data_IF_751765304939
#
_entry.id   IF_751765304939
#
_cell.length_a   1.000
_cell.length_b   1.000
_cell.length_c   1.000
_cell.angle_alpha   90.00
_cell.angle_beta   90.00
_cell.angle_gamma   90.00
#
_symmetry.space_group_name_H-M   'P 1'
#
loop_
_entity.id
_entity.type
_entity.pdbx_description
1 polymer ?
#
# COMPACT_ATOMS: atom_id res chain seq x y z
N UNK A 1 10.67 -21.04 5.91
CA UNK A 1 9.54 -20.66 5.03
C UNK A 1 9.90 -19.50 4.09
N UNK A 2 9.76 -19.14 3.45
CA UNK A 2 10.44 -17.87 2.81
C UNK A 2 8.60 -16.74 2.62
N UNK A 3 8.41 -16.09 3.46
CA UNK A 3 7.01 -15.34 3.23
C UNK A 3 7.24 -13.95 2.84
N UNK A 4 8.35 -14.28 1.98
CA UNK A 4 8.66 -12.87 1.13
C UNK A 4 7.51 -12.18 0.22
N UNK A 5 6.60 -12.91 -0.09
CA UNK A 5 5.74 -12.83 -1.00
C UNK A 5 3.82 -12.51 -0.01
N UNK A 6 4.24 -13.72 0.73
CA UNK A 6 2.80 -13.55 1.42
C UNK A 6 3.06 -12.57 2.56
N UNK A 7 1.74 -11.87 2.82
CA UNK A 7 1.55 -10.89 3.96
C UNK A 7 0.80 -11.16 5.23
N UNK A 8 0.85 -11.07 6.17
CA UNK A 8 -0.25 -12.07 7.12
C UNK A 8 -1.22 -10.62 7.72
N UNK A 9 -2.10 -10.34 7.89
CA UNK A 9 -3.16 -9.72 8.65
C UNK A 9 -2.82 -8.85 9.70
N UNK A 10 -2.43 -8.84 10.00
CA UNK A 10 -1.50 -8.49 11.65
C UNK A 10 -0.46 -7.59 11.16
N UNK A 11 0.42 -8.14 10.26
CA UNK A 11 1.59 -7.39 10.05
C UNK A 11 1.46 -6.30 8.84
N UNK A 12 0.26 -6.58 8.15
CA UNK A 12 -0.09 -5.34 7.00
C UNK A 12 -0.71 -4.61 8.08
N UNK A 13 -1.78 -4.58 9.27
CA UNK A 13 -2.04 -3.51 10.16
C UNK A 13 -1.01 -3.04 11.22
N UNK A 14 0.20 -3.44 11.43
CA UNK A 14 0.95 -2.90 12.02
C UNK A 14 1.82 -1.93 11.28
N UNK A 15 2.29 -2.37 9.88
CA UNK A 15 2.41 -1.65 9.12
C UNK A 15 1.77 -0.02 8.72
N UNK A 16 0.59 -0.05 8.39
CA UNK A 16 -0.09 0.69 8.34
C UNK A 16 -0.14 1.88 9.28
N UNK A 17 -0.10 0.89 10.40
CA UNK A 17 -0.44 2.01 11.63
C UNK A 17 1.33 2.65 11.76
N UNK A 18 2.35 1.94 11.51
CA UNK A 18 3.91 2.88 11.88
C UNK A 18 4.13 3.61 10.45
N UNK A 19 3.26 3.88 9.58
CA UNK A 19 3.05 4.48 8.63
C UNK A 19 2.98 5.79 8.72
N UNK A 20 1.05 5.66 9.44
CA UNK A 20 0.72 6.75 9.69
C UNK A 20 0.87 7.77 10.98
N UNK A 21 1.94 7.13 11.79
CA UNK A 21 2.73 7.26 12.48
C UNK A 21 3.71 8.10 12.10
N UNK A 22 4.02 8.73 11.40
CA UNK A 22 5.49 9.23 10.86
C UNK A 22 5.08 10.49 10.72
N UNK A 23 6.18 10.98 10.67
CA UNK A 23 6.07 12.89 10.42
C UNK A 23 6.81 12.61 9.13
N UNK A 24 6.19 13.32 8.48
CA UNK A 24 5.68 13.92 6.93
C UNK A 24 5.57 14.40 6.51
N UNK A 25 6.34 15.76 5.43
CA UNK A 25 5.95 16.85 4.96
C UNK A 25 5.13 16.51 3.90
N UNK A 26 5.23 15.43 3.12
CA UNK A 26 4.55 14.95 2.00
C UNK A 26 2.88 14.35 2.03
N UNK A 27 3.22 13.39 1.60
CA UNK A 27 2.17 12.45 1.79
C UNK A 27 2.23 11.03 1.94
N UNK A 28 1.49 10.37 3.26
CA UNK A 28 1.69 8.71 3.17
C UNK A 28 0.83 8.06 2.40
N UNK A 29 1.58 7.18 1.56
CA UNK A 29 0.96 6.51 0.48
C UNK A 29 1.41 4.89 0.76
N UNK A 30 0.22 4.38 0.82
CA UNK A 30 0.19 2.67 1.00
C UNK A 30 0.37 1.60 -0.61
N UNK A 31 1.29 1.31 -0.50
CA UNK A 31 1.18 0.23 -1.62
C UNK A 31 1.14 -0.94 -1.81
N UNK A 32 0.07 -1.37 -1.60
CA UNK A 32 -0.76 -2.97 -0.71
C UNK A 32 -0.84 -3.78 -1.40
N UNK A 33 -0.53 -5.27 -1.72
CA UNK A 33 -0.33 -6.14 -2.23
C UNK A 33 -1.58 -7.02 -1.75
N UNK A 34 -1.81 -8.46 -2.13
CA UNK A 34 -2.81 -9.27 -1.93
C UNK A 34 -2.18 -9.95 -0.20
N UNK A 35 -2.89 -10.40 0.66
CA UNK A 35 -2.58 -11.37 1.97
C UNK A 35 -2.68 -12.29 1.21
N UNK A 36 -1.47 -13.75 0.99
CA UNK A 36 -1.57 -14.68 0.80
C UNK A 36 -2.05 -15.63 1.66
N UNK A 37 -2.90 -16.93 1.46
CA UNK A 37 -3.04 -18.21 2.14
C UNK A 37 -4.28 -17.77 3.02
N UNK A 38 -4.98 -17.09 2.68
CA UNK A 38 -6.21 -16.92 3.72
C UNK A 38 -7.80 -17.57 3.48
N UNK A 39 -7.32 -18.26 2.51
CA UNK A 39 -8.41 -19.01 1.62
C UNK A 39 -9.90 -18.41 2.04
N UNK A 40 -10.72 -19.11 2.62
CA UNK A 40 -12.20 -18.45 2.33
C UNK A 40 -12.57 -16.76 3.21
N UNK A 41 -11.27 -16.87 4.20
CA UNK A 41 -11.37 -15.70 4.73
C UNK A 41 -10.94 -14.62 4.09
N UNK A 42 -10.14 -14.53 2.50
CA UNK A 42 -9.53 -13.88 2.13
C UNK A 42 -10.68 -11.92 1.51
N UNK A 43 -11.33 -12.60 1.48
CA UNK A 43 -12.38 -11.08 0.84
C UNK A 43 -12.23 -10.46 2.95
N UNK A 44 -13.12 -11.18 3.40
CA UNK A 44 -13.25 -10.65 4.94
C UNK A 44 -11.70 -9.42 5.61
N UNK A 45 -10.62 -10.50 5.17
CA UNK A 45 -9.49 -9.59 5.55
C UNK A 45 -8.82 -8.69 4.81
N UNK A 46 -9.19 -8.95 3.83
CA UNK A 46 -8.90 -7.66 2.94
C UNK A 46 -9.82 -6.15 3.12
N UNK A 47 -11.12 -6.53 3.69
CA UNK A 47 -12.14 -5.61 4.20
C UNK A 47 -11.66 -4.72 5.28
N UNK A 48 -11.15 -6.51 6.10
CA UNK A 48 -10.66 -5.35 7.47
C UNK A 48 -9.53 -4.42 7.30
N UNK A 49 -8.61 -4.69 6.63
CA UNK A 49 -7.55 -4.00 6.25
C UNK A 49 -7.80 -2.53 5.77
N UNK A 50 -9.05 -2.67 4.67
CA UNK A 50 -9.44 -1.44 4.41
C UNK A 50 -10.21 -0.50 5.26
N UNK A 51 -10.86 -1.14 6.22
CA UNK A 51 -11.13 -0.32 7.45
C UNK A 51 -9.92 0.33 8.15
N UNK A 52 -9.41 -0.45 8.33
CA UNK A 52 -7.77 -0.10 9.45
C UNK A 52 -7.51 1.36 8.37
N UNK A 53 -7.43 1.30 7.01
CA UNK A 53 -6.50 2.32 6.77
C UNK A 53 -7.79 3.27 6.33
N UNK A 54 -9.22 3.29 6.11
CA UNK A 54 -10.77 4.41 6.52
C UNK A 54 -9.74 5.05 7.86
N UNK A 55 -9.38 4.44 8.59
CA UNK A 55 -9.32 5.40 10.44
C UNK A 55 -7.87 6.04 10.44
N UNK A 56 -6.71 5.28 9.29
CA UNK A 56 -5.31 5.90 9.64
C UNK A 56 -5.20 7.38 8.67
N UNK A 57 -4.32 7.49 9.13
CA UNK A 57 -3.92 9.09 8.35
C UNK A 57 -2.77 8.69 7.14
N UNK A 58 -3.03 7.56 6.34
CA UNK A 58 -2.82 7.43 4.76
C UNK A 58 -3.62 8.37 3.67
N UNK A 59 -2.59 9.13 2.72
CA UNK A 59 -3.27 9.71 1.45
C UNK A 59 -3.62 9.04 1.06
N UNK A 60 -2.85 8.27 0.40
CA UNK A 60 -3.08 7.83 -1.32
C UNK A 60 -2.80 5.91 -0.72
N UNK A 61 -3.61 5.25 -1.58
CA UNK A 61 -3.64 3.69 -1.06
C UNK A 61 -3.93 3.27 -2.61
N UNK A 62 -2.70 2.18 -3.07
CA UNK A 62 -2.30 1.82 -4.68
C UNK A 62 -2.19 -0.01 -3.96
N UNK A 63 -3.72 -0.26 -4.92
CA UNK A 63 -4.01 -1.71 -4.67
C UNK A 63 -3.37 -2.58 -5.56
N UNK A 64 -2.21 -3.55 -5.48
CA UNK A 64 -2.39 -4.55 -6.46
C UNK A 64 -2.46 -5.89 -6.41
N UNK A 65 -3.48 -6.35 -7.06
CA UNK A 65 -4.13 -7.58 -7.11
C UNK A 65 -5.37 -7.43 -6.85
N UNK A 66 -6.69 -8.60 -7.45
CA UNK A 66 -7.96 -8.39 -8.00
C UNK A 66 -8.33 -8.50 -6.34
N UNK A 67 -7.88 -9.39 -5.18
CA UNK A 67 -7.77 -9.05 -3.75
C UNK A 67 -8.29 -7.42 -3.02
N UNK A 68 -7.43 -6.99 -3.47
CA UNK A 68 -7.29 -5.67 -3.27
C UNK A 68 -8.32 -4.58 -2.98
N UNK A 69 -9.26 -5.22 -4.46
CA UNK A 69 -10.71 -4.40 -4.80
C UNK A 69 -11.07 -4.27 -3.84
N UNK A 70 -11.18 -5.28 -2.45
CA UNK A 70 -12.62 -5.08 -1.57
C UNK A 70 -11.93 -4.35 -0.10
N UNK A 71 -10.56 -4.08 -0.36
CA UNK A 71 -10.05 -3.29 0.72
C UNK A 71 -10.18 -2.01 0.24
N UNK A 72 -10.18 -1.60 -1.44
CA UNK A 72 -10.36 -0.24 -1.39
C UNK A 72 -11.69 0.18 -1.68
N UNK A 73 -12.36 -0.76 -1.65
CA UNK A 73 -14.02 -0.07 -1.56
C UNK A 73 -14.34 0.31 -0.58
N UNK A 74 -13.47 0.14 0.44
CA UNK A 74 -14.21 0.54 2.55
C UNK A 74 -13.58 2.07 2.39
N UNK A 75 -12.51 2.55 1.41
CA UNK A 75 -12.00 3.82 1.99
C UNK A 75 -12.84 4.69 1.76
N UNK A 76 -12.92 6.10 2.44
CA UNK A 76 -13.62 7.32 2.28
C UNK A 76 -12.92 8.20 0.73
N UNK A 77 -13.70 8.99 0.69
CA UNK A 77 -13.50 9.70 -0.71
C UNK A 77 -12.00 10.37 -0.46
N UNK A 78 -11.58 11.09 0.78
CA UNK A 78 -10.52 11.96 1.09
C UNK A 78 -9.30 11.09 0.80
N UNK A 79 -9.45 9.66 1.04
CA UNK A 79 -8.18 8.62 0.52
C UNK A 79 -8.20 8.49 -1.19
N UNK A 80 -6.81 9.27 -2.14
CA UNK A 80 -6.87 8.72 -3.04
C UNK A 80 -6.87 7.32 -3.48
N UNK A 81 -7.11 6.68 -4.43
CA UNK A 81 -6.89 5.22 -4.65
C UNK A 81 -6.47 5.03 -5.95
N UNK A 82 -5.82 4.15 -6.46
CA UNK A 82 -5.54 3.31 -7.33
C UNK A 82 -5.65 2.13 -7.12
N UNK A 83 -6.25 1.63 -8.65
CA UNK A 83 -5.63 -0.20 -8.57
C UNK A 83 -4.67 -0.74 -9.69
N UNK A 84 -4.06 -1.71 -9.22
CA UNK A 84 -3.41 -2.68 -10.63
C UNK A 84 -3.60 -4.04 -10.36
N UNK A 85 -4.31 -4.49 -11.38
CA UNK A 85 -4.26 -6.34 -11.16
C UNK A 85 -3.42 -7.04 -11.03
N UNK A 86 -1.91 -6.10 -11.45
CA UNK A 86 -1.05 -7.03 -11.10
C UNK A 86 0.36 -5.90 -11.27
N UNK A 87 1.70 -6.28 -11.00
CA UNK A 87 2.62 -5.07 -10.59
C UNK A 87 3.28 -4.78 -11.76
N UNK A 88 2.88 -4.72 -13.05
CA UNK A 88 3.12 -4.55 -14.39
C UNK A 88 2.97 -3.21 -14.39
N UNK A 89 3.67 -2.07 -14.67
CA UNK A 89 3.93 -0.41 -15.04
C UNK A 89 3.34 0.01 -13.65
N UNK A 90 3.46 -1.02 -12.40
CA UNK A 90 3.32 -0.45 -11.35
C UNK A 90 4.72 0.24 -10.52
N UNK A 91 5.64 0.07 -11.11
CA UNK A 91 7.12 0.88 -10.78
C UNK A 91 7.13 2.49 -11.90
N UNK A 92 6.66 2.33 -12.65
CA UNK A 92 6.35 3.35 -13.55
C UNK A 92 5.53 4.58 -13.24
N UNK A 93 4.30 3.76 -12.57
CA UNK A 93 3.31 4.85 -12.15
C UNK A 93 3.81 5.22 -10.96
N UNK A 94 4.20 4.48 -10.24
CA UNK A 94 4.80 5.42 -8.85
C UNK A 94 5.63 6.70 -8.91
N UNK A 95 6.95 6.46 -9.82
CA UNK A 95 8.10 7.12 -9.93
C UNK A 95 7.50 8.10 -11.24
N UNK A 96 6.89 8.06 -12.09
CA UNK A 96 6.59 9.49 -12.78
C UNK A 96 5.22 9.95 -12.80
N UNK A 97 4.12 9.25 -11.98
CA UNK A 97 3.09 9.98 -12.50
C UNK A 97 2.35 10.08 -10.78
N UNK A 98 3.05 9.05 -9.53
CA UNK A 98 2.45 9.73 -8.33
C UNK A 98 3.01 10.33 -7.46
N UNK A 99 4.44 9.55 -6.84
CA UNK A 99 5.23 9.43 -6.00
C UNK A 99 5.89 11.45 -6.05
N UNK A 100 5.91 12.08 -4.94
CA UNK A 100 6.21 13.72 -5.20
C UNK A 100 7.47 13.50 -3.88
N UNK A 101 8.01 14.64 -4.08
CA UNK A 101 9.17 15.05 -2.98
C UNK A 101 8.64 15.17 -1.69
N UNK A 102 9.14 14.68 -0.89
CA UNK A 102 8.52 14.83 0.81
C UNK A 102 7.76 13.70 1.05
N UNK A 103 6.99 12.71 0.01
CA UNK A 103 6.39 11.85 0.21
C UNK A 103 6.74 10.70 0.52
N UNK A 104 6.09 9.60 2.01
CA UNK A 104 6.43 8.67 2.20
C UNK A 104 5.62 7.90 2.05
N UNK A 105 6.33 6.71 1.58
CA UNK A 105 5.70 5.25 0.60
C UNK A 105 6.22 3.86 1.14
N UNK A 106 4.97 3.43 1.68
CA UNK A 106 5.16 2.12 2.22
C UNK A 106 5.02 0.84 1.07
N UNK A 107 5.90 -0.26 0.45
CA UNK A 107 5.20 -0.77 -0.51
C UNK A 107 5.41 -2.65 0.67
N UNK A 108 4.26 -3.16 0.52
CA UNK A 108 3.76 -4.21 1.39
C UNK A 108 3.15 -5.54 0.39
N UNK A 109 4.07 -6.38 0.51
CA UNK A 109 3.04 -7.44 -0.28
C UNK A 109 2.93 -7.34 -1.90
N UNK A 110 3.02 -6.21 -2.35
CA UNK A 110 2.88 -6.10 -4.16
C UNK A 110 4.46 -5.89 -4.58
N UNK A 111 5.85 -6.43 -3.67
CA UNK A 111 7.19 -7.24 -4.29
C UNK A 111 7.10 -7.99 -3.31
N UNK A 112 8.79 -8.34 -3.67
CA UNK A 112 9.18 -9.22 -3.09
C UNK A 112 9.19 -8.96 -1.31
N UNK A 113 9.53 -7.52 -0.88
CA UNK A 113 10.22 -7.61 0.37
C UNK A 113 8.92 -6.51 0.87
N UNK A 114 9.16 -6.01 2.08
CA UNK A 114 7.88 -4.83 2.94
C UNK A 114 9.31 -3.79 2.41
N UNK A 115 8.73 -2.26 2.05
CA UNK A 115 9.85 -1.52 2.27
C UNK A 115 9.18 -0.35 2.13
N UNK A 116 9.91 0.51 3.34
CA UNK A 116 9.30 1.73 3.82
C UNK A 116 10.52 2.88 2.97
N UNK A 117 9.96 3.93 1.95
CA UNK A 117 10.74 4.77 1.67
C UNK A 117 10.22 6.04 1.78
N UNK A 118 11.20 6.93 2.36
CA UNK A 118 11.35 8.35 2.12
C UNK A 118 11.34 8.68 0.30
N UNK A 119 10.44 9.47 -0.50
CA UNK A 119 10.42 9.99 -1.30
C UNK A 119 11.33 11.49 -1.48
N UNK A 120 12.34 11.87 -2.46
CA UNK A 120 13.17 12.67 -2.63
C UNK A 120 13.21 12.48 -3.91
N UNK A 121 13.57 13.79 -4.48
CA UNK A 121 13.60 14.49 -5.85
C UNK A 121 14.69 13.52 -6.67
N UNK A 122 15.26 12.70 -6.17
CA UNK A 122 16.85 12.19 -6.55
C UNK A 122 15.92 10.63 -7.03
N UNK A 123 14.98 10.76 -5.94
CA UNK A 123 14.16 9.10 -6.27
C UNK A 123 13.24 9.16 -7.36
N UNK A 124 12.69 10.68 -7.73
CA UNK A 124 11.88 10.70 -8.68
C UNK A 124 12.57 10.95 -9.70
N UNK A 125 13.27 11.62 -10.28
CA UNK A 125 14.39 11.64 -11.56
C UNK A 125 14.94 10.57 -11.84
N UNK A 126 15.41 9.67 -11.11
CA UNK A 126 15.49 8.34 -11.39
C UNK A 126 14.23 7.28 -12.43
N UNK A 127 13.08 7.77 -12.05
CA UNK A 127 11.79 6.80 -12.53
C UNK A 127 11.88 7.03 -14.11
#
# INVERSE_FOLDING_TARGET
IDDSYSVQPEAMKLAIKSLSGMKCCGRRIAVLGKMAELGAHSQEKHIEIGRVLAESRVDVVVGVKPETQDMLAQLPERIERHYFENKDGLDEFLLNKLLQNNDIVLIKGARYSSELYKVTESLIKHG
#
